data_IF_900954198365
#
_entry.id   IF_900954198365
#
_cell.length_a   1.000
_cell.length_b   1.000
_cell.length_c   1.000
_cell.angle_alpha   90.00
_cell.angle_beta   90.00
_cell.angle_gamma   90.00
#
_symmetry.space_group_name_H-M   'P 1'
#
loop_
_entity.id
_entity.type
_entity.pdbx_description
1 polymer ?
#
# COMPACT_ATOMS: atom_id res chain seq x y z
N UNK A 1 -4.21 -19.41 -31.56
CA UNK A 1 -3.32 -19.04 -30.23
C UNK A 1 -3.56 -17.77 -30.02
N UNK A 2 -5.06 -17.71 -28.94
CA UNK A 2 -5.70 -16.68 -28.43
C UNK A 2 -6.33 -16.83 -27.21
N UNK A 3 -6.08 -17.16 -26.43
CA UNK A 3 -6.20 -16.75 -24.99
C UNK A 3 -5.36 -17.07 -23.68
N UNK A 4 -4.41 -15.45 -23.70
CA UNK A 4 -3.57 -15.99 -22.27
C UNK A 4 -3.65 -14.79 -21.62
N UNK A 5 -4.69 -14.01 -21.43
CA UNK A 5 -5.16 -12.95 -21.37
C UNK A 5 -6.35 -12.54 -20.89
N UNK A 6 -7.14 -12.92 -19.84
CA UNK A 6 -8.22 -12.93 -19.04
C UNK A 6 -7.03 -12.84 -17.79
N UNK A 7 -7.41 -11.30 -17.47
CA UNK A 7 -6.93 -11.05 -15.74
C UNK A 7 -7.81 -12.06 -14.69
N UNK A 8 -7.38 -12.96 -14.35
CA UNK A 8 -8.07 -13.88 -13.61
C UNK A 8 -8.82 -12.74 -12.24
N UNK A 9 -9.74 -12.65 -12.88
CA UNK A 9 -10.87 -12.06 -11.87
C UNK A 9 -11.09 -12.71 -10.36
N UNK A 10 -10.40 -12.08 -9.67
CA UNK A 10 -10.86 -12.38 -8.30
C UNK A 10 -12.36 -11.90 -7.92
N UNK A 11 -13.29 -12.74 -7.89
CA UNK A 11 -15.00 -13.01 -7.51
C UNK A 11 -15.04 -12.68 -6.26
N UNK A 12 -15.02 -11.06 -6.30
CA UNK A 12 -15.77 -10.28 -4.95
C UNK A 12 -17.14 -11.43 -5.17
N UNK A 13 -17.08 -12.41 -4.11
CA UNK A 13 -18.22 -13.42 -3.98
C UNK A 13 -19.59 -12.60 -3.76
N UNK A 14 -20.56 -13.28 -4.89
CA UNK A 14 -22.05 -12.71 -5.31
C UNK A 14 -22.03 -11.90 -3.59
N UNK A 15 -22.74 -11.18 -3.20
CA UNK A 15 -23.58 -10.82 -2.44
C UNK A 15 -24.90 -11.34 -1.53
N UNK A 16 -24.95 -12.48 -2.10
CA UNK A 16 -25.39 -13.59 -1.37
C UNK A 16 -24.66 -15.02 -0.78
N UNK A 17 -23.36 -15.35 -1.23
CA UNK A 17 -22.42 -15.69 -0.28
C UNK A 17 -21.87 -14.84 0.96
N UNK A 18 -21.80 -13.62 0.89
CA UNK A 18 -21.03 -12.26 1.93
C UNK A 18 -21.94 -12.33 2.87
N UNK A 19 -23.62 -12.35 2.47
CA UNK A 19 -24.70 -12.49 3.10
C UNK A 19 -24.54 -13.82 4.33
N UNK A 20 -24.22 -14.75 3.41
CA UNK A 20 -23.87 -16.16 4.69
C UNK A 20 -22.64 -15.97 5.09
N UNK A 21 -21.50 -15.80 4.78
CA UNK A 21 -20.15 -15.54 5.50
C UNK A 21 -20.64 -13.89 6.60
N UNK A 22 -21.45 -13.46 6.17
CA UNK A 22 -21.58 -12.37 6.76
C UNK A 22 -22.36 -12.80 8.24
N UNK A 23 -23.67 -14.09 7.96
CA UNK A 23 -24.15 -14.19 8.77
C UNK A 23 -23.38 -15.42 9.82
N UNK A 24 -22.32 -15.85 9.14
CA UNK A 24 -21.15 -16.49 9.79
C UNK A 24 -20.50 -15.64 11.22
N UNK A 25 -20.06 -14.96 10.19
CA UNK A 25 -19.34 -13.68 11.10
C UNK A 25 -20.56 -13.00 12.48
N UNK A 26 -21.57 -12.67 11.70
CA UNK A 26 -22.34 -11.99 13.28
C UNK A 26 -22.90 -13.09 13.98
N UNK A 27 -22.74 -14.01 13.91
CA UNK A 27 -22.90 -15.42 15.13
C UNK A 27 -22.01 -15.18 16.11
N UNK A 28 -21.05 -15.01 16.28
CA UNK A 28 -19.57 -14.90 17.17
C UNK A 28 -19.68 -13.45 17.27
N UNK A 29 -18.99 -12.71 18.34
CA UNK A 29 -18.48 -11.59 18.73
C UNK A 29 -16.92 -11.91 17.64
N UNK A 30 -17.48 -11.41 16.28
CA UNK A 30 -16.25 -11.80 15.88
C UNK A 30 -14.85 -10.95 16.22
N UNK A 31 -13.86 -11.29 16.40
CA UNK A 31 -12.58 -10.79 16.89
C UNK A 31 -12.66 -9.83 15.27
N UNK A 32 -12.76 -8.62 15.53
CA UNK A 32 -13.15 -7.55 14.98
C UNK A 32 -11.50 -6.98 15.16
N UNK A 33 -10.53 -7.99 15.18
CA UNK A 33 -8.94 -7.78 15.26
C UNK A 33 -8.31 -6.61 14.32
N UNK A 34 -7.28 -5.68 14.44
CA UNK A 34 -7.04 -4.90 13.68
C UNK A 34 -5.25 -5.54 13.53
N UNK A 35 -4.84 -5.18 12.14
CA UNK A 35 -3.43 -5.49 11.64
C UNK A 35 -3.22 -3.95 11.69
N UNK A 36 -2.35 -3.16 12.04
CA UNK A 36 -1.75 -2.08 11.96
C UNK A 36 -0.44 -1.97 11.20
N UNK A 37 -0.27 -1.84 9.83
CA UNK A 37 1.27 -2.04 9.10
C UNK A 37 1.41 -0.69 8.72
N UNK A 38 3.16 -0.59 9.51
CA UNK A 38 3.86 0.86 9.61
C UNK A 38 4.67 0.78 9.04
N UNK A 39 5.14 1.87 8.05
CA UNK A 39 6.39 2.19 7.75
C UNK A 39 7.25 3.09 8.18
N UNK A 40 8.42 3.17 8.54
CA UNK A 40 8.99 3.84 9.43
C UNK A 40 10.96 3.67 8.74
N UNK A 41 11.05 5.06 8.82
CA UNK A 41 12.49 5.14 8.39
C UNK A 41 13.33 6.45 9.50
N UNK A 42 12.86 6.77 10.31
CA UNK A 42 13.27 7.36 11.33
C UNK A 42 12.28 8.18 12.64
N UNK A 43 12.56 9.31 12.93
CA UNK A 43 12.02 9.53 14.27
C UNK A 43 11.48 8.77 15.46
N UNK A 44 12.40 7.46 15.74
CA UNK A 44 12.23 6.39 16.70
C UNK A 44 11.24 6.89 18.11
N UNK A 45 11.32 8.37 18.51
CA UNK A 45 10.70 8.67 19.99
C UNK A 45 9.30 8.82 19.46
N UNK A 46 9.28 9.25 18.42
CA UNK A 46 7.52 9.55 17.04
C UNK A 46 6.42 8.12 17.25
N UNK A 47 7.25 7.49 16.45
CA UNK A 47 7.26 5.43 16.35
C UNK A 47 7.13 4.70 17.55
N UNK A 48 7.71 5.02 18.94
CA UNK A 48 7.06 4.19 20.13
C UNK A 48 5.92 4.57 20.73
N UNK A 49 6.19 6.27 20.35
CA UNK A 49 4.80 6.86 20.76
C UNK A 49 3.32 6.10 19.84
N UNK A 50 3.46 6.08 18.61
CA UNK A 50 2.61 5.93 18.09
C UNK A 50 2.56 4.46 18.39
N UNK A 51 3.59 3.53 18.67
CA UNK A 51 3.06 2.01 18.72
C UNK A 51 2.29 1.58 20.17
N UNK A 52 2.77 2.77 21.22
CA UNK A 52 2.33 2.93 22.81
C UNK A 52 0.64 2.96 22.80
N UNK A 53 0.08 3.84 21.42
CA UNK A 53 -0.87 5.06 21.26
C UNK A 53 -1.72 3.50 20.68
N UNK A 54 -1.29 2.46 20.10
CA UNK A 54 -1.47 1.14 19.01
C UNK A 54 -1.97 0.11 20.04
N UNK A 55 -1.24 0.11 21.33
CA UNK A 55 -1.29 -1.00 21.51
C UNK A 55 -2.69 -1.27 22.46
N UNK A 56 -3.30 -2.53 21.76
CA UNK A 56 -4.53 -2.84 22.54
C UNK A 56 -4.26 -4.30 22.46
N UNK A 57 -5.41 -5.03 22.92
CA UNK A 57 -5.50 -6.60 22.71
C UNK A 57 -5.87 -7.16 21.46
N UNK A 58 -6.78 -6.55 20.73
CA UNK A 58 -7.15 -6.95 19.27
C UNK A 58 -6.41 -6.12 18.65
N UNK A 59 -5.23 -5.70 18.59
CA UNK A 59 -4.48 -5.27 17.71
C UNK A 59 -3.06 -6.16 17.46
N UNK A 60 -2.79 -6.22 16.37
CA UNK A 60 -1.16 -7.07 16.08
C UNK A 60 -0.63 -5.51 15.28
N UNK A 61 0.71 -5.15 15.21
CA UNK A 61 1.54 -4.31 14.94
C UNK A 61 2.90 -5.09 13.70
N UNK A 62 2.47 -4.12 12.65
CA UNK A 62 3.84 -4.79 11.81
C UNK A 62 4.26 -4.13 10.83
N UNK A 63 5.98 -3.71 11.24
CA UNK A 63 6.33 -2.23 11.05
C UNK A 63 7.53 -3.07 10.23
N UNK A 64 7.58 -1.93 9.36
CA UNK A 64 8.76 -2.30 8.36
C UNK A 64 9.78 -1.16 8.40
N UNK A 65 11.13 -1.25 9.06
CA UNK A 65 11.92 0.04 9.12
C UNK A 65 12.74 -0.10 7.52
N UNK A 66 13.19 1.06 7.31
CA UNK A 66 13.97 1.16 5.84
C UNK A 66 14.96 0.96 6.18
N UNK A 67 15.69 -0.31 5.72
CA UNK A 67 17.31 -1.20 5.97
C UNK A 67 17.75 0.02 5.79
N UNK A 68 17.62 1.93 5.36
CA UNK A 68 18.82 2.62 5.21
C UNK A 68 18.78 2.96 6.38
N UNK A 69 17.92 2.90 7.32
CA UNK A 69 18.06 3.17 8.84
C UNK A 69 18.73 2.34 9.61
N UNK A 70 19.75 2.82 10.43
CA UNK A 70 20.94 2.04 10.61
C UNK A 70 20.77 1.80 12.12
N UNK A 71 20.01 3.11 13.04
CA UNK A 71 20.31 3.52 13.96
C UNK A 71 18.98 2.98 14.71
N UNK A 72 18.47 2.11 14.72
CA UNK A 72 16.63 1.99 15.06
C UNK A 72 16.54 1.40 16.39
N UNK A 73 16.22 1.53 17.33
CA UNK A 73 16.21 0.90 18.63
C UNK A 73 14.93 -0.39 18.87
N UNK A 74 15.12 -1.49 17.78
CA UNK A 74 14.54 -2.45 17.63
C UNK A 74 13.76 -2.42 19.16
N UNK A 75 14.71 -3.12 20.28
CA UNK A 75 14.43 -3.64 21.43
C UNK A 75 13.74 -2.74 21.83
N UNK A 76 14.13 -1.15 21.83
CA UNK A 76 12.95 -0.44 22.59
C UNK A 76 11.97 -0.49 21.92
N UNK A 77 12.01 -0.46 20.81
CA UNK A 77 10.05 -0.23 20.24
C UNK A 77 9.43 -1.56 20.66
N UNK A 78 10.12 -2.75 20.51
CA UNK A 78 9.38 -4.11 20.71
C UNK A 78 9.02 -4.09 22.22
N UNK A 79 9.74 -3.38 23.82
CA UNK A 79 9.28 -2.98 24.56
C UNK A 79 8.36 -1.67 24.92
N UNK A 80 7.90 -0.96 23.90
CA UNK A 80 6.57 0.22 24.43
C UNK A 80 5.59 -1.00 23.95
N UNK A 81 5.40 -2.12 23.45
CA UNK A 81 4.20 -2.62 22.99
C UNK A 81 4.18 -4.04 24.13
N UNK A 82 2.85 -4.01 25.17
CA UNK A 82 2.54 -5.03 25.95
C UNK A 82 1.01 -6.05 25.82
N UNK A 83 0.78 -5.45 24.81
CA UNK A 83 -1.06 -6.12 25.05
C UNK A 83 -0.92 -6.48 23.53
N UNK A 84 -0.40 -5.68 22.41
CA UNK A 84 -0.59 -6.35 21.06
C UNK A 84 0.53 -7.16 20.72
N UNK A 85 0.82 -8.24 19.52
CA UNK A 85 1.44 -8.87 19.20
C UNK A 85 2.27 -7.73 17.89
N UNK A 86 3.49 -7.45 18.06
CA UNK A 86 4.66 -6.91 16.86
C UNK A 86 5.76 -7.79 16.07
N UNK A 87 5.98 -6.94 14.93
CA UNK A 87 6.98 -7.98 14.12
C UNK A 87 7.54 -6.62 13.34
N UNK A 88 8.61 -6.59 13.83
CA UNK A 88 9.59 -5.31 12.96
C UNK A 88 10.54 -6.21 12.07
N UNK A 89 10.70 -5.71 10.84
CA UNK A 89 11.21 -6.22 9.68
C UNK A 89 12.12 -5.13 9.06
N UNK A 90 12.87 -5.21 8.48
CA UNK A 90 14.04 -4.23 7.75
C UNK A 90 14.71 -4.95 6.02
N UNK A 91 13.79 -4.86 5.30
CA UNK A 91 14.07 -6.00 4.37
C UNK A 91 14.58 -4.52 3.07
N UNK A 92 13.43 -3.52 2.41
CA UNK A 92 13.48 -2.68 2.02
C UNK A 92 13.85 -1.44 1.65
N UNK A 93 14.84 -1.37 0.92
CA UNK A 93 15.07 0.30 0.83
C UNK A 93 14.16 1.40 0.05
N UNK A 94 13.76 2.00 0.95
CA UNK A 94 12.51 2.71 0.53
C UNK A 94 13.00 4.60 -0.21
N UNK A 95 13.12 4.41 -1.60
CA UNK A 95 13.04 5.52 -1.90
C UNK A 95 11.57 6.69 -2.32
N UNK A 96 11.76 7.80 -2.01
CA UNK A 96 10.67 8.50 -2.40
C UNK A 96 10.10 8.24 -3.75
N UNK A 97 9.06 8.01 -4.33
CA UNK A 97 8.03 7.65 -5.23
C UNK A 97 8.73 6.20 -6.04
N UNK A 98 9.72 5.29 -5.04
CA UNK A 98 10.18 4.23 -5.67
C UNK A 98 9.16 3.07 -5.12
N UNK A 99 8.92 1.78 -6.32
CA UNK A 99 7.77 0.75 -6.32
C UNK A 99 8.63 0.20 -4.22
N UNK A 100 9.53 0.23 -4.44
CA UNK A 100 9.76 -0.34 -2.41
C UNK A 100 8.93 -0.42 -1.78
N UNK A 101 8.15 1.04 -1.78
CA UNK A 101 6.88 1.06 -0.63
C UNK A 101 5.65 0.64 -0.90
N UNK A 102 6.14 0.04 -2.27
CA UNK A 102 4.81 -0.96 -2.33
C UNK A 102 4.73 -2.58 -2.25
N UNK A 103 6.30 -2.74 -2.22
CA UNK A 103 6.70 -3.86 -2.15
C UNK A 103 6.30 -4.19 -0.26
N UNK A 104 7.07 -3.00 0.31
CA UNK A 104 6.98 -2.93 2.13
C UNK A 104 5.31 -3.17 2.28
N UNK A 105 4.40 -2.75 1.86
CA UNK A 105 3.16 -3.14 1.84
C UNK A 105 2.92 -3.94 1.80
N UNK A 106 3.26 -4.80 0.58
CA UNK A 106 2.52 -6.22 0.20
C UNK A 106 3.56 -7.02 1.28
N UNK A 107 4.49 -6.96 1.75
CA UNK A 107 5.21 -7.63 2.38
C UNK A 107 4.56 -8.04 3.93
N UNK A 108 4.31 -6.56 4.32
CA UNK A 108 3.85 -6.39 5.53
C UNK A 108 2.15 -7.11 5.47
N UNK A 109 1.50 -6.54 4.26
CA UNK A 109 -0.05 -7.71 4.09
C UNK A 109 0.18 -8.82 4.41
N UNK A 110 0.88 -9.56 3.93
CA UNK A 110 1.12 -10.88 3.90
C UNK A 110 1.48 -11.54 4.80
N UNK A 111 2.67 -10.68 5.92
CA UNK A 111 2.89 -11.29 7.30
C UNK A 111 1.90 -11.16 8.49
N UNK A 112 0.86 -10.12 8.14
CA UNK A 112 -0.25 -9.84 8.87
C UNK A 112 -1.56 -11.12 8.26
N UNK A 113 -1.55 -10.94 7.16
CA UNK A 113 -2.41 -11.83 6.64
C UNK A 113 -2.46 -13.59 7.10
N UNK A 114 -1.32 -14.33 7.15
CA UNK A 114 -1.05 -15.32 8.46
C UNK A 114 -1.84 -15.69 9.45
N UNK A 115 -2.43 -14.14 10.24
CA UNK A 115 -3.05 -14.03 11.38
C UNK A 115 -4.67 -14.15 11.54
N UNK A 116 -5.02 -13.63 10.33
CA UNK A 116 -5.90 -13.10 10.06
C UNK A 116 -6.62 -11.81 10.83
N UNK A 117 -7.10 -10.83 10.44
CA UNK A 117 -7.70 -10.15 11.14
C UNK A 117 -9.08 -9.08 10.23
N UNK A 118 -10.19 -8.44 10.74
CA UNK A 118 -11.05 -7.54 10.05
C UNK A 118 -10.46 -6.73 9.45
N UNK A 119 -9.54 -5.65 9.75
CA UNK A 119 -9.10 -4.82 9.73
C UNK A 119 -7.19 -4.83 9.41
N UNK A 120 -6.86 -3.88 7.44
CA UNK A 120 -5.59 -3.84 7.40
C UNK A 120 -5.31 -2.23 7.50
N UNK A 121 -4.78 -1.35 8.39
CA UNK A 121 -4.08 -0.41 8.52
C UNK A 121 -2.80 -0.03 7.99
N UNK A 122 -2.37 0.58 6.81
CA UNK A 122 -1.31 1.22 6.47
C UNK A 122 -1.13 2.40 6.87
N UNK A 123 -0.17 3.17 7.79
CA UNK A 123 0.72 4.29 8.37
C UNK A 123 1.24 4.34 7.84
N UNK A 124 2.24 5.46 8.01
CA UNK A 124 3.55 5.84 8.04
C UNK A 124 4.35 6.03 10.15
N UNK A 125 5.50 5.60 10.37
CA UNK A 125 5.73 5.80 11.75
C UNK A 125 5.85 7.43 12.18
N UNK A 126 5.49 8.48 11.44
CA UNK A 126 5.02 9.61 11.84
C UNK A 126 3.27 9.90 11.91
N UNK A 127 2.57 8.97 11.52
CA UNK A 127 1.63 8.99 12.10
C UNK A 127 0.65 9.28 13.32
N UNK A 128 -0.17 9.43 13.89
CA UNK A 128 -0.86 9.30 15.25
C UNK A 128 -2.30 9.13 15.53
N UNK A 129 -3.04 8.05 16.13
CA UNK A 129 -4.14 7.97 16.29
C UNK A 129 -5.05 9.13 16.75
N UNK A 130 -5.82 9.78 16.32
CA UNK A 130 -6.86 10.67 16.55
C UNK A 130 -7.75 10.76 17.48
N UNK A 131 -8.32 9.21 18.20
CA UNK A 131 -9.25 8.64 18.47
C UNK A 131 -8.35 7.53 19.32
N UNK A 132 -8.88 7.74 20.63
CA UNK A 132 -8.95 6.27 21.68
C UNK A 132 -8.85 4.79 20.91
N UNK A 133 -8.71 3.70 20.96
CA UNK A 133 -8.34 2.21 19.75
C UNK A 133 -10.08 2.04 20.66
N UNK A 134 -10.30 2.30 21.47
CA UNK A 134 -12.09 1.33 21.25
C UNK A 134 -12.80 2.50 21.03
N UNK A 135 -12.60 3.61 20.26
CA UNK A 135 -13.55 4.64 19.77
C UNK A 135 -13.34 3.71 18.45
N UNK A 136 -12.19 3.79 17.87
CA UNK A 136 -11.17 3.12 16.23
C UNK A 136 -12.12 1.82 16.73
N UNK A 137 -12.28 0.90 16.79
CA UNK A 137 -12.96 -0.74 17.02
C UNK A 137 -14.24 0.04 16.59
N UNK A 138 -15.09 0.46 17.71
CA UNK A 138 -16.72 1.04 17.42
C UNK A 138 -16.84 1.61 16.09
N UNK A 139 -15.93 1.97 15.81
CA UNK A 139 -15.88 2.79 14.17
C UNK A 139 -15.88 1.79 13.35
N UNK A 140 -14.64 0.78 13.14
CA UNK A 140 -14.96 -0.27 12.15
C UNK A 140 -16.07 -1.68 12.42
N UNK A 141 -16.28 -1.78 13.54
CA UNK A 141 -17.37 -2.64 13.69
C UNK A 141 -18.70 -1.98 13.42
N UNK A 142 -19.10 -1.15 13.29
CA UNK A 142 -20.09 -0.18 12.47
C UNK A 142 -20.02 -0.18 11.13
N UNK A 143 -19.07 -0.52 11.00
CA UNK A 143 -18.43 -0.25 9.55
C UNK A 143 -18.25 -1.15 8.45
N UNK A 144 -18.00 -2.13 8.89
CA UNK A 144 -17.80 -3.52 8.57
C UNK A 144 -18.01 -3.40 7.33
N UNK A 145 -16.95 -4.56 7.18
CA UNK A 145 -16.43 -4.73 5.01
C UNK A 145 -16.94 -3.73 4.19
N UNK A 146 -16.62 -2.36 4.84
CA UNK A 146 -16.77 -1.20 4.32
C UNK A 146 -14.88 -0.88 4.12
N UNK A 147 -14.74 -0.41 2.57
CA UNK A 147 -13.17 -0.26 2.56
C UNK A 147 -12.83 1.07 2.59
N UNK A 148 -11.64 1.74 3.10
CA UNK A 148 -11.62 3.03 3.46
C UNK A 148 -10.20 3.37 2.44
N UNK A 149 -10.26 3.55 1.22
CA UNK A 149 -9.63 4.07 0.53
C UNK A 149 -9.67 4.87 -0.21
N UNK A 150 -9.49 6.38 0.11
CA UNK A 150 -9.60 7.44 -1.11
C UNK A 150 -9.15 7.54 -2.50
N UNK A 151 -9.69 7.84 -3.57
CA UNK A 151 -9.67 8.04 -4.48
C UNK A 151 -9.76 9.61 -5.03
N UNK A 152 -8.47 10.21 -5.72
CA UNK A 152 -8.74 11.58 -6.20
C UNK A 152 -9.94 12.00 -6.74
N UNK A 153 -10.47 13.04 -6.14
CA UNK A 153 -11.62 13.67 -7.03
C UNK A 153 -11.12 14.50 -8.21
N UNK A 154 -9.71 14.81 -8.43
CA UNK A 154 -9.54 16.28 -9.14
C UNK A 154 -9.42 15.12 -11.03
N UNK A 155 -10.63 15.76 -11.43
CA UNK A 155 -11.02 15.26 -12.93
C UNK A 155 -10.05 15.85 -13.98
N UNK A 156 -9.15 17.01 -13.40
CA UNK A 156 -8.69 17.92 -14.14
C UNK A 156 -7.90 17.07 -15.50
N UNK A 157 -7.91 17.64 -16.63
CA UNK A 157 -7.02 17.11 -17.79
C UNK A 157 -5.70 17.54 -17.21
N UNK A 158 -4.87 18.25 -16.21
CA UNK A 158 -3.65 18.19 -15.72
C UNK A 158 -3.53 16.85 -14.98
N UNK A 159 -3.87 16.84 -13.53
CA UNK A 159 -4.14 15.72 -13.21
C UNK A 159 -4.22 14.08 -13.69
N UNK A 160 -4.95 14.09 -14.81
CA UNK A 160 -4.93 12.49 -15.49
C UNK A 160 -3.56 12.75 -16.79
N UNK A 161 -3.11 13.39 -16.82
CA UNK A 161 -1.69 13.97 -17.68
C UNK A 161 -0.71 13.31 -17.03
N UNK A 162 -1.03 13.62 -15.27
CA UNK A 162 0.12 13.38 -14.67
C UNK A 162 0.06 12.26 -14.54
N UNK A 163 -1.16 11.68 -13.68
CA UNK A 163 -1.36 10.40 -13.41
C UNK A 163 -0.82 9.65 -14.71
N UNK A 164 -1.31 9.92 -16.15
CA UNK A 164 -0.29 9.02 -17.04
C UNK A 164 0.98 9.21 -17.46
N UNK A 165 1.63 10.25 -17.13
CA UNK A 165 2.61 10.31 -17.21
C UNK A 165 3.75 9.11 -16.15
N UNK A 166 3.41 9.48 -14.75
CA UNK A 166 3.57 8.86 -14.06
C UNK A 166 3.63 7.49 -14.17
N UNK A 167 2.15 6.65 -14.76
CA UNK A 167 2.28 5.50 -15.12
C UNK A 167 2.14 4.51 -16.45
N UNK A 168 2.71 5.62 -17.77
CA UNK A 168 2.69 5.02 -18.58
C UNK A 168 4.37 4.81 -19.19
N UNK A 169 5.14 5.93 -18.40
CA UNK A 169 6.15 5.89 -18.90
C UNK A 169 7.66 5.03 -17.88
N UNK A 170 8.38 4.68 -18.45
CA UNK A 170 9.44 4.04 -17.44
C UNK A 170 10.36 4.86 -17.02
N UNK A 171 10.13 5.16 -15.29
CA UNK A 171 10.76 6.02 -14.61
C UNK A 171 12.02 4.66 -13.83
N UNK A 172 13.00 4.88 -15.45
CA UNK A 172 14.21 4.03 -14.76
C UNK A 172 15.29 4.36 -13.60
N UNK A 173 15.64 6.07 -13.59
CA UNK A 173 17.00 6.71 -12.85
C UNK A 173 16.06 6.94 -11.63
N UNK A 174 14.81 6.83 -10.51
CA UNK A 174 14.53 7.18 -9.95
C UNK A 174 14.90 6.77 -9.13
N UNK A 175 14.93 5.81 -8.85
CA UNK A 175 16.46 5.06 -7.27
C UNK A 175 17.31 5.68 -7.27
N UNK A 176 17.92 6.11 -8.52
CA UNK A 176 19.46 6.38 -8.71
C UNK A 176 19.29 7.57 -8.12
N UNK A 177 18.33 8.54 -8.30
CA UNK A 177 18.73 10.19 -8.27
C UNK A 177 18.18 10.55 -6.73
N UNK A 178 18.19 9.99 -5.98
CA UNK A 178 18.83 9.95 -4.42
C UNK A 178 18.94 9.42 -3.68
N UNK A 179 20.05 8.14 -4.13
CA UNK A 179 20.81 7.24 -3.41
C UNK A 179 22.42 7.64 -3.02
N UNK A 180 22.69 8.30 -3.55
CA UNK A 180 24.14 9.12 -3.29
C UNK A 180 24.06 10.08 -2.84
N UNK A 181 25.19 9.72 -1.38
CA UNK A 181 25.58 11.37 -0.89
C UNK A 181 25.75 12.38 -1.54
N UNK A 182 26.75 12.47 -2.92
CA UNK A 182 26.92 13.31 -3.59
C UNK A 182 25.92 14.11 -3.98
N UNK A 183 25.73 15.37 -3.71
CA UNK A 183 24.42 16.66 -4.68
C UNK A 183 24.83 16.53 -5.81
N UNK A 184 26.03 16.09 -6.48
CA UNK A 184 26.35 16.65 -8.30
C UNK A 184 26.05 15.51 -8.34
N UNK A 185 26.07 14.28 -8.42
CA UNK A 185 25.73 12.92 -8.78
C UNK A 185 23.89 12.68 -8.56
N UNK A 186 23.41 13.07 -7.77
CA UNK A 186 21.94 13.14 -7.75
C UNK A 186 21.59 14.38 -8.76
N UNK A 187 21.92 14.87 -9.22
CA UNK A 187 21.77 16.03 -9.87
C UNK A 187 21.86 15.47 -11.17
N UNK A 188 22.60 14.83 -11.94
CA UNK A 188 23.14 14.01 -12.72
C UNK A 188 21.96 12.94 -13.32
N UNK A 189 21.95 12.46 -12.27
CA UNK A 189 20.79 11.44 -12.07
C UNK A 189 19.40 11.79 -12.49
N UNK A 190 18.73 12.85 -11.89
CA UNK A 190 17.63 14.10 -12.14
C UNK A 190 17.61 14.29 -13.49
N UNK A 191 18.81 14.66 -14.04
CA UNK A 191 18.95 15.16 -15.58
C UNK A 191 18.70 13.85 -16.44
N UNK A 192 19.34 12.66 -16.44
CA UNK A 192 19.31 11.55 -16.83
C UNK A 192 18.40 10.86 -16.98
N UNK A 193 16.91 10.80 -15.74
CA UNK A 193 15.61 10.51 -15.97
C UNK A 193 14.83 11.60 -16.53
N UNK A 194 15.04 12.85 -16.21
CA UNK A 194 14.14 14.26 -17.12
C UNK A 194 14.56 14.07 -18.70
N UNK A 195 15.93 13.48 -19.06
CA UNK A 195 15.93 13.67 -20.58
C UNK A 195 15.34 12.06 -21.04
N UNK A 196 15.68 10.69 -20.29
CA UNK A 196 15.15 9.70 -20.78
C UNK A 196 13.41 9.59 -20.77
N UNK A 197 12.98 10.28 -19.88
CA UNK A 197 11.21 10.43 -20.16
C UNK A 197 10.98 11.20 -20.88
N UNK A 198 11.71 12.33 -21.23
CA UNK A 198 11.65 13.04 -22.88
C UNK A 198 11.83 12.75 -24.39
N UNK A 199 12.85 11.58 -24.32
CA UNK A 199 12.53 10.52 -25.42
C UNK A 199 12.15 10.04 -25.45
N UNK A 200 11.43 9.09 -24.25
CA UNK A 200 10.12 8.68 -24.05
C UNK A 200 9.17 9.11 -24.74
N UNK A 201 8.62 10.15 -24.63
CA UNK A 201 7.53 11.27 -25.09
C UNK A 201 7.84 11.06 -26.53
N UNK A 202 8.80 11.43 -27.11
CA UNK A 202 8.94 11.90 -28.30
C UNK A 202 8.79 10.41 -29.62
N UNK A 203 9.20 9.26 -28.59
CA UNK A 203 9.31 7.84 -29.40
C UNK A 203 7.48 7.31 -29.00
N UNK A 204 7.10 8.14 -28.22
CA UNK A 204 5.50 7.33 -28.23
C UNK A 204 4.94 6.25 -27.40
N UNK A 205 6.00 6.36 -26.92
CA UNK A 205 6.49 5.32 -25.09
C UNK A 205 4.89 5.63 -24.56
N UNK A 206 4.51 3.83 -24.09
CA UNK A 206 3.22 4.01 -23.74
C UNK A 206 3.35 2.21 -22.68
N UNK A 207 3.75 2.74 -22.00
CA UNK A 207 3.74 0.94 -21.23
C UNK A 207 2.65 0.21 -21.23
N UNK A 208 1.51 0.85 -20.79
CA UNK A 208 0.53 0.69 -20.77
C UNK A 208 -0.41 -0.01 -21.86
N UNK A 209 0.16 -0.10 -22.83
CA UNK A 209 -0.54 -0.68 -24.13
C UNK A 209 -0.20 -1.80 -24.04
N UNK A 210 0.42 -2.54 -22.96
CA UNK A 210 0.77 -4.06 -23.07
C UNK A 210 -0.46 -4.73 -22.34
N UNK A 211 -1.69 -3.40 -21.75
CA UNK A 211 -2.60 -3.69 -20.52
C UNK A 211 -3.93 -2.88 -21.52
N UNK A 212 -4.56 -3.96 -22.16
CA UNK A 212 -5.59 -3.01 -22.85
C UNK A 212 -6.54 -2.70 -22.08
N UNK A 213 -7.60 -1.54 -22.08
CA UNK A 213 -8.21 -1.47 -21.18
C UNK A 213 -8.07 -0.95 -19.38
N UNK A 214 -6.56 -0.82 -19.00
CA UNK A 214 -6.46 -0.49 -17.91
C UNK A 214 -6.84 0.93 -17.67
N UNK A 215 -7.23 1.13 -16.86
CA UNK A 215 -7.74 2.54 -16.45
C UNK A 215 -6.68 2.27 -14.87
N UNK A 216 -5.57 3.10 -14.97
CA UNK A 216 -5.02 3.51 -13.56
C UNK A 216 -5.47 4.93 -12.72
N UNK A 217 -5.83 4.57 -11.45
CA UNK A 217 -6.65 4.97 -10.77
C UNK A 217 -5.25 5.91 -9.54
N UNK A 218 -5.63 6.92 -9.05
CA UNK A 218 -5.11 7.32 -8.53
C UNK A 218 -5.61 8.26 -6.74
N UNK A 219 -4.75 7.99 -5.70
CA UNK A 219 -5.33 8.50 -4.50
C UNK A 219 -4.11 8.44 -3.50
N UNK A 220 -4.76 8.59 -2.11
CA UNK A 220 -3.90 8.32 -1.24
C UNK A 220 -3.11 6.99 -1.33
N UNK A 221 -1.71 7.12 -0.50
CA UNK A 221 -1.02 5.39 -0.36
C UNK A 221 -1.37 4.91 1.10
N UNK A 222 -2.70 5.78 1.84
CA UNK A 222 -2.79 4.98 3.26
C UNK A 222 -4.05 4.55 3.25
N UNK A 223 -4.76 3.65 3.67
CA UNK A 223 -5.83 2.98 3.87
C UNK A 223 -6.36 2.10 4.62
N UNK A 224 -7.25 1.82 4.84
CA UNK A 224 -7.73 0.94 6.21
C UNK A 224 -9.16 -0.21 5.29
N UNK A 225 -8.43 -1.52 4.86
CA UNK A 225 -9.11 -2.65 4.28
C UNK A 225 -9.40 -3.74 5.10
N UNK A 226 -10.42 -4.59 4.76
CA UNK A 226 -10.89 -5.85 5.00
C UNK A 226 -10.30 -6.59 4.99
N UNK A 227 -10.42 -8.03 5.15
CA UNK A 227 -9.35 -9.15 4.81
C UNK A 227 -9.30 -9.78 3.27
N UNK A 228 -10.41 -9.74 2.41
CA UNK A 228 -10.78 -9.58 1.19
C UNK A 228 -10.01 -9.08 0.51
N UNK A 229 -10.20 -7.65 0.68
CA UNK A 229 -9.40 -6.92 0.10
C UNK A 229 -8.18 -7.09 -0.29
N UNK A 230 -7.49 -7.38 1.23
CA UNK A 230 -6.02 -7.46 1.54
C UNK A 230 -5.75 -8.76 0.51
N UNK A 231 -6.46 -10.05 0.64
CA UNK A 231 -6.50 -11.03 0.07
C UNK A 231 -6.42 -10.81 -1.81
N UNK A 232 -7.44 -10.46 -2.34
CA UNK A 232 -7.63 -9.60 -3.25
C UNK A 232 -6.06 -9.17 -4.19
N UNK A 233 -5.61 -8.33 -2.91
CA UNK A 233 -4.29 -7.00 -3.23
C UNK A 233 -2.87 -8.08 -3.39
N UNK A 234 -3.02 -9.07 -2.54
CA UNK A 234 -1.76 -10.37 -2.50
C UNK A 234 -1.71 -11.23 -3.61
N UNK A 235 -3.06 -11.74 -4.14
CA UNK A 235 -3.49 -12.63 -5.06
C UNK A 235 -2.90 -12.02 -6.35
N UNK A 236 -3.06 -10.73 -6.58
CA UNK A 236 -2.37 -9.27 -7.93
C UNK A 236 -1.17 -8.90 -7.56
N UNK A 237 -0.20 -9.41 -6.92
CA UNK A 237 1.18 -9.19 -6.18
C UNK A 237 1.66 -9.05 -7.52
N UNK A 238 1.94 -10.24 -8.28
CA UNK A 238 2.34 -9.98 -9.60
C UNK A 238 1.68 -9.64 -10.48
N UNK A 239 0.68 -9.29 -11.01
CA UNK A 239 0.37 -8.61 -11.59
C UNK A 239 0.38 -6.58 -11.33
N UNK A 240 0.77 -6.89 -9.69
CA UNK A 240 0.74 -5.08 -8.87
C UNK A 240 2.36 -4.73 -9.48
N UNK A 241 3.33 -5.77 -9.31
CA UNK A 241 4.81 -5.78 -9.75
C UNK A 241 4.90 -5.47 -11.30
N UNK A 242 4.24 -6.03 -11.82
CA UNK A 242 4.58 -6.61 -13.57
C UNK A 242 4.23 -4.63 -14.35
N UNK A 243 2.95 -4.41 -13.40
CA UNK A 243 2.14 -2.75 -13.98
C UNK A 243 3.07 -1.40 -13.38
N UNK A 244 3.19 -1.98 -12.04
CA UNK A 244 3.52 -0.68 -10.95
C UNK A 244 4.96 -0.66 -11.05
N UNK A 245 5.74 -1.45 -11.79
CA UNK A 245 7.44 -1.91 -11.22
C UNK A 245 7.99 -0.54 -11.69
N UNK A 246 7.77 0.03 -12.54
CA UNK A 246 8.28 1.29 -12.94
C UNK A 246 7.51 2.68 -13.11
N UNK A 247 6.47 2.76 -12.68
CA UNK A 247 5.64 4.11 -12.48
C UNK A 247 6.24 4.50 -11.35
N UNK A 248 6.30 6.11 -11.43
CA UNK A 248 6.89 6.94 -10.34
C UNK A 248 5.61 6.95 -8.90
N UNK A 249 5.93 6.35 -8.08
CA UNK A 249 4.86 7.13 -6.90
C UNK A 249 3.68 5.84 -7.07
N UNK A 250 4.29 4.41 -7.41
CA UNK A 250 3.09 2.87 -7.49
C UNK A 250 2.49 3.28 -6.47
N UNK A 251 2.83 3.51 -5.31
CA UNK A 251 1.81 3.52 -4.05
C UNK A 251 0.97 3.97 -3.87
N UNK A 252 0.91 5.36 -4.71
CA UNK A 252 -0.74 6.41 -4.70
C UNK A 252 -1.76 5.90 -6.06
N UNK A 253 -1.03 4.81 -6.57
CA UNK A 253 -1.80 3.91 -8.11
C UNK A 253 -2.30 2.62 -7.51
N UNK A 254 -1.50 1.80 -7.29
CA UNK A 254 -1.60 0.57 -7.11
C UNK A 254 -3.22 -0.25 -6.85
N UNK A 255 -3.49 0.22 -5.38
CA UNK A 255 -4.61 -0.01 -4.61
C UNK A 255 -5.65 0.89 -5.26
N UNK A 256 -5.79 1.66 -5.65
CA UNK A 256 -6.93 3.03 -6.11
C UNK A 256 -7.01 1.90 -7.47
N UNK A 257 -6.39 1.16 -8.59
CA UNK A 257 -6.76 0.71 -9.71
C UNK A 257 -6.87 -0.75 -9.29
N UNK A 258 -6.43 -1.91 -8.38
CA UNK A 258 -6.96 -2.71 -7.95
C UNK A 258 -8.70 -2.89 -7.54
N UNK A 259 -9.11 -1.76 -6.84
CA UNK A 259 -10.29 -1.34 -6.20
C UNK A 259 -11.09 -1.07 -7.29
N UNK A 260 -10.38 -0.19 -8.01
CA UNK A 260 -11.50 -0.23 -9.50
C UNK A 260 -11.75 -1.30 -10.50
N UNK A 261 -10.51 -2.24 -10.72
CA UNK A 261 -10.92 -2.89 -11.48
C UNK A 261 -12.28 -4.21 -10.95
N UNK A 262 -12.12 -4.58 -9.05
CA UNK A 262 -12.81 -4.99 -8.48
C UNK A 262 -14.13 -4.43 -8.90
N UNK A 263 -14.55 -3.25 -8.78
CA UNK A 263 -15.74 -2.49 -8.73
C UNK A 263 -16.44 -3.40 -10.01
N UNK A 264 -15.50 -2.99 -11.34
CA UNK A 264 -16.31 -2.94 -12.64
C UNK A 264 -16.86 -4.30 -13.37
N UNK A 265 -16.35 -5.32 -12.00
CA UNK A 265 -16.53 -6.57 -12.21
C UNK A 265 -17.69 -7.45 -11.13
N UNK A 266 -18.42 -6.34 -10.66
CA UNK A 266 -19.81 -6.71 -9.74
C UNK A 266 -20.77 -6.14 -10.29
#
# INVERSE_FOLDING_TARGET
MTDVFAPHLCPVRHRAENRALRARFIGEEADMRHAYLIIAHAQWDQLERLLRLLDHPDNDLYVHIDRKARDCPVDRLRAAVRSSGVEIVQRYRIYWGSFEMVEATLLLLEMARRRGYGYYHLLSGMDMPTRPQAEIHAFFAQNAGKEFVEFSTDASREANREVGRRARLYHLFMHFSRRFRLRPLNWAFRQADRACLLVQMLLGVDRLRRFPGLEVRYGSSWFSITDELAACVLERSDWIREVFRFANSADELFLQTVVHLSLIHI
#
